data_IF_541194741785
#
_entry.id   IF_541194741785
#
_cell.length_a   1.000
_cell.length_b   1.000
_cell.length_c   1.000
_cell.angle_alpha   90.00
_cell.angle_beta   90.00
_cell.angle_gamma   90.00
#
_symmetry.space_group_name_H-M   'P 1'
#
loop_
_entity.id
_entity.type
_entity.pdbx_description
1 polymer ?
#
# COMPACT_ATOMS: atom_id res chain seq x y z
N UNK A 1 -20.58 -17.01 -40.24
CA UNK A 1 -20.83 -15.70 -38.91
C UNK A 1 -19.92 -14.82 -39.10
N UNK A 2 -20.79 -13.75 -39.34
CA UNK A 2 -19.39 -12.44 -39.94
C UNK A 2 -18.93 -12.04 -38.08
N UNK A 3 -17.72 -12.00 -38.04
CA UNK A 3 -16.86 -11.42 -37.21
C UNK A 3 -16.70 -9.79 -37.57
N UNK A 4 -18.02 -9.43 -36.72
CA UNK A 4 -17.82 -7.58 -36.51
C UNK A 4 -16.32 -7.43 -35.54
N UNK A 5 -15.35 -6.75 -35.89
CA UNK A 5 -14.87 -6.32 -35.21
C UNK A 5 -14.82 -5.04 -34.83
N UNK A 6 -15.20 -5.14 -33.43
CA UNK A 6 -15.61 -3.91 -33.13
C UNK A 6 -14.46 -3.03 -32.34
N UNK A 7 -13.97 -1.54 -33.28
CA UNK A 7 -13.12 -0.72 -32.52
C UNK A 7 -13.43 0.47 -31.49
N UNK A 8 -13.03 0.62 -30.31
CA UNK A 8 -12.96 1.38 -29.36
C UNK A 8 -12.85 2.68 -30.09
N UNK A 9 -13.05 2.98 -29.64
CA UNK A 9 -12.40 4.78 -29.73
C UNK A 9 -11.55 5.18 -28.74
N UNK A 10 -10.08 5.08 -28.96
CA UNK A 10 -8.90 5.36 -28.39
C UNK A 10 -8.30 6.43 -28.35
N UNK A 11 -8.19 7.05 -26.95
CA UNK A 11 -7.35 8.28 -26.93
C UNK A 11 -6.26 8.45 -25.68
N UNK A 12 -5.31 8.66 -26.22
CA UNK A 12 -4.14 9.19 -25.42
C UNK A 12 -3.61 10.22 -25.71
N UNK A 13 -3.33 10.92 -24.33
CA UNK A 13 -3.20 12.28 -23.90
C UNK A 13 -1.57 12.35 -22.91
N UNK A 14 -0.34 12.40 -23.88
CA UNK A 14 0.57 12.09 -23.26
C UNK A 14 1.29 13.87 -22.69
N UNK A 15 1.81 14.23 -21.63
CA UNK A 15 2.42 15.53 -21.61
C UNK A 15 3.39 15.41 -20.09
N UNK A 16 4.98 16.38 -21.14
CA UNK A 16 6.02 16.28 -20.24
C UNK A 16 5.94 17.39 -19.68
N UNK A 17 6.33 18.33 -18.86
CA UNK A 17 7.08 19.60 -18.35
C UNK A 17 8.24 19.20 -17.00
N UNK A 18 8.89 20.37 -17.02
CA UNK A 18 9.48 20.36 -15.68
C UNK A 18 9.50 20.23 -14.43
N UNK A 19 7.60 20.35 -14.28
CA UNK A 19 7.57 19.33 -12.97
C UNK A 19 6.73 18.26 -12.93
N UNK A 20 6.36 17.24 -14.28
CA UNK A 20 5.55 16.44 -14.44
C UNK A 20 5.73 16.07 -15.25
N UNK A 21 5.12 15.14 -15.30
CA UNK A 21 4.99 14.15 -16.65
C UNK A 21 3.93 13.28 -16.53
N UNK A 22 2.92 12.71 -17.35
CA UNK A 22 2.27 11.98 -17.57
C UNK A 22 1.51 10.91 -18.74
N UNK A 23 0.89 10.68 -18.63
CA UNK A 23 0.26 9.83 -19.86
C UNK A 23 -1.42 9.21 -19.06
N UNK A 24 -2.67 9.90 -19.73
CA UNK A 24 -3.81 9.26 -19.82
C UNK A 24 -4.76 8.23 -21.11
N UNK A 25 -4.54 7.67 -20.57
CA UNK A 25 -5.41 6.33 -21.85
C UNK A 25 -7.04 6.51 -21.11
N UNK A 26 -7.69 6.77 -22.71
CA UNK A 26 -9.03 6.94 -22.69
C UNK A 26 -9.70 6.02 -23.93
N UNK A 27 -10.42 4.83 -23.22
CA UNK A 27 -10.86 3.84 -24.30
C UNK A 27 -12.74 3.81 -24.02
N UNK A 28 -13.46 4.27 -25.06
CA UNK A 28 -14.86 3.95 -25.20
C UNK A 28 -15.86 2.98 -25.86
N UNK A 29 -16.49 1.97 -25.63
CA UNK A 29 -17.11 2.14 -26.59
C UNK A 29 -18.83 1.61 -26.03
N UNK A 30 -19.09 2.74 -27.10
CA UNK A 30 -20.75 2.99 -26.93
C UNK A 30 -21.70 1.75 -27.36
N UNK A 31 -22.97 1.23 -26.28
CA UNK A 31 -23.95 1.07 -26.67
C UNK A 31 -23.09 -0.28 -27.57
N UNK A 32 -22.50 -1.61 -26.23
CA UNK A 32 -22.21 -2.69 -27.13
C UNK A 32 -23.53 -3.78 -27.41
N UNK A 33 -23.03 -4.29 -28.15
CA UNK A 33 -24.40 -4.98 -29.42
C UNK A 33 -24.73 -5.89 -28.45
N UNK A 34 -23.61 -7.03 -27.30
CA UNK A 34 -23.85 -8.12 -26.80
C UNK A 34 -24.25 -7.50 -25.11
N UNK A 35 -24.36 -6.31 -24.70
CA UNK A 35 -24.22 -6.27 -23.19
C UNK A 35 -25.63 -5.32 -23.11
N UNK A 36 -25.30 -4.69 -24.60
CA UNK A 36 -26.48 -3.28 -23.90
C UNK A 36 -26.06 -2.22 -23.28
N UNK A 37 -24.60 -2.11 -22.83
CA UNK A 37 -24.07 -1.13 -22.11
C UNK A 37 -22.78 -0.75 -22.50
N UNK A 38 -22.40 0.90 -21.98
CA UNK A 38 -21.35 1.57 -22.69
C UNK A 38 -20.19 0.65 -22.13
N UNK A 39 -19.35 0.48 -22.79
CA UNK A 39 -17.75 -0.32 -22.27
C UNK A 39 -16.37 1.03 -21.98
N UNK A 40 -15.83 1.10 -20.93
CA UNK A 40 -14.98 2.08 -20.82
C UNK A 40 -13.91 1.48 -20.44
N UNK A 41 -12.58 2.05 -20.60
CA UNK A 41 -11.44 1.88 -20.09
C UNK A 41 -10.80 3.44 -20.06
N UNK A 42 -9.69 3.67 -18.25
CA UNK A 42 -9.46 4.83 -18.01
C UNK A 42 -8.08 3.94 -17.75
N UNK A 43 -7.24 4.46 -18.41
CA UNK A 43 -5.46 4.48 -17.47
C UNK A 43 -4.94 5.82 -17.07
N UNK A 44 -4.27 6.06 -16.08
CA UNK A 44 -3.76 7.11 -15.48
C UNK A 44 -2.45 6.45 -15.06
N UNK A 45 -1.26 7.39 -15.53
CA UNK A 45 0.08 7.20 -15.10
C UNK A 45 0.86 8.73 -14.96
N UNK A 46 0.40 9.11 -13.53
CA UNK A 46 1.58 10.33 -13.76
C UNK A 46 2.19 10.66 -12.56
N UNK A 47 3.14 11.39 -12.75
CA UNK A 47 4.70 11.77 -11.85
C UNK A 47 4.52 13.19 -11.76
N UNK A 48 4.71 14.05 -10.59
CA UNK A 48 4.18 15.55 -10.07
C UNK A 48 5.36 16.10 -9.13
N UNK A 49 6.84 16.29 -9.27
CA UNK A 49 7.90 16.64 -9.06
C UNK A 49 7.24 17.96 -8.27
N UNK A 50 7.23 18.08 -6.93
CA UNK A 50 7.05 19.43 -5.87
C UNK A 50 8.19 19.60 -5.52
N UNK A 51 7.77 21.14 -5.06
CA UNK A 51 8.89 21.69 -4.12
C UNK A 51 9.44 20.88 -3.28
N UNK A 52 11.10 21.25 -2.41
CA UNK A 52 11.29 20.40 -1.16
C UNK A 52 11.27 18.91 -1.74
N UNK A 53 11.80 18.12 -2.66
CA UNK A 53 12.48 16.71 -2.95
C UNK A 53 11.07 15.82 -2.59
N UNK A 54 9.80 16.46 -2.19
CA UNK A 54 8.40 15.86 -2.58
C UNK A 54 7.93 15.42 -4.18
N UNK A 55 7.53 14.34 -4.51
CA UNK A 55 7.11 13.90 -5.85
C UNK A 55 5.52 13.22 -5.27
N UNK A 56 4.73 13.02 -5.71
CA UNK A 56 3.38 12.63 -5.95
C UNK A 56 3.39 11.61 -7.00
N UNK A 57 2.79 10.39 -7.02
CA UNK A 57 2.71 9.52 -8.34
C UNK A 57 0.97 9.35 -8.27
N UNK A 58 0.56 9.33 -9.30
CA UNK A 58 -1.00 8.77 -9.45
C UNK A 58 -0.81 7.80 -10.28
N UNK A 59 -1.32 6.71 -10.07
CA UNK A 59 -1.17 5.40 -10.99
C UNK A 59 -2.35 4.02 -10.69
N UNK A 60 -2.87 4.28 -12.23
CA UNK A 60 -3.85 3.35 -11.95
C UNK A 60 -5.11 2.99 -13.42
N UNK A 61 -5.66 2.12 -13.22
CA UNK A 61 -6.26 1.50 -14.33
C UNK A 61 -7.80 1.58 -13.98
N UNK A 62 -9.14 1.55 -14.87
CA UNK A 62 -9.79 1.23 -14.18
C UNK A 62 -10.83 0.80 -15.68
N UNK A 63 -11.85 -0.22 -15.77
CA UNK A 63 -12.91 -0.67 -16.69
C UNK A 63 -14.28 -0.95 -16.32
N UNK A 64 -15.03 -0.43 -16.85
CA UNK A 64 -16.17 -0.72 -16.61
C UNK A 64 -16.83 -2.27 -16.30
N UNK A 65 -16.42 -2.89 -16.55
CA UNK A 65 -16.62 -4.58 -16.47
C UNK A 65 -15.61 -5.37 -16.32
N UNK A 66 -15.71 -6.41 -15.93
CA UNK A 66 -14.65 -7.57 -16.07
C UNK A 66 -13.91 -7.79 -16.71
N UNK A 67 -14.85 -8.48 -17.98
CA UNK A 67 -15.16 -9.09 -18.84
C UNK A 67 -13.67 -8.30 -19.98
N UNK A 68 -13.87 -6.84 -19.87
CA UNK A 68 -13.68 -5.52 -20.86
C UNK A 68 -12.05 -6.57 -21.79
N UNK A 69 -11.06 -6.75 -20.50
CA UNK A 69 -9.81 -7.19 -21.30
C UNK A 69 -9.70 -8.62 -22.09
N UNK A 70 -10.96 -9.26 -21.96
CA UNK A 70 -11.10 -11.05 -22.21
C UNK A 70 -11.68 -10.68 -24.01
N UNK A 71 -12.91 -9.48 -23.86
CA UNK A 71 -13.30 -9.27 -25.14
C UNK A 71 -13.11 -7.89 -25.72
N UNK A 72 -12.20 -6.52 -25.53
CA UNK A 72 -11.47 -5.73 -26.11
C UNK A 72 -10.17 -5.91 -26.14
N UNK A 73 -9.28 -6.50 -25.04
CA UNK A 73 -7.58 -6.62 -25.48
C UNK A 73 -6.89 -6.80 -26.89
N UNK A 74 -6.70 -5.51 -27.39
CA UNK A 74 -6.01 -6.06 -28.55
C UNK A 74 -4.33 -6.51 -28.86
N UNK A 75 -4.05 -7.29 -27.01
CA UNK A 75 -2.78 -7.85 -26.89
C UNK A 75 -3.02 -9.13 -26.42
N UNK A 76 -2.22 -10.48 -26.93
CA UNK A 76 -2.16 -11.22 -25.95
C UNK A 76 -1.82 -11.32 -24.10
N UNK A 77 -1.16 -10.49 -23.84
CA UNK A 77 -0.41 -10.07 -22.62
C UNK A 77 -1.50 -9.90 -21.64
N UNK A 78 -2.38 -9.10 -22.51
CA UNK A 78 -3.30 -8.69 -21.68
C UNK A 78 -4.76 -8.87 -20.80
N UNK A 79 -4.99 -10.18 -21.72
CA UNK A 79 -6.67 -10.73 -21.72
C UNK A 79 -6.48 -11.88 -20.27
N UNK A 80 -5.74 -11.91 -19.31
CA UNK A 80 -5.52 -12.84 -18.26
C UNK A 80 -5.17 -11.72 -16.75
N UNK A 81 -5.59 -10.32 -17.45
CA UNK A 81 -5.75 -9.88 -15.67
C UNK A 81 -7.06 -10.07 -14.19
N UNK A 82 -6.02 -10.61 -13.00
CA UNK A 82 -7.24 -11.07 -12.08
C UNK A 82 -7.54 -9.51 -11.49
N UNK A 83 -6.79 -8.70 -11.63
CA UNK A 83 -6.93 -7.48 -11.41
C UNK A 83 -6.47 -5.73 -11.54
N UNK A 84 -6.70 -4.84 -11.24
CA UNK A 84 -6.17 -3.64 -11.71
C UNK A 84 -5.85 -2.79 -10.23
N UNK A 85 -4.90 -2.34 -10.23
CA UNK A 85 -3.95 -1.83 -9.13
C UNK A 85 -4.45 0.07 -9.33
N UNK A 86 -4.55 0.86 -8.22
CA UNK A 86 -4.83 2.11 -8.38
C UNK A 86 -3.97 2.95 -7.19
N UNK A 87 -3.05 3.84 -7.06
CA UNK A 87 -2.88 4.24 -6.22
C UNK A 87 -2.48 5.75 -6.07
N UNK A 88 -2.81 6.67 -5.35
CA UNK A 88 -2.44 7.67 -5.12
C UNK A 88 -1.46 7.86 -3.92
N UNK A 89 -0.29 8.64 -4.17
CA UNK A 89 0.93 9.02 -3.23
C UNK A 89 1.73 10.10 -3.39
N UNK A 90 1.84 10.84 -2.36
CA UNK A 90 3.20 11.21 -1.94
C UNK A 90 4.17 10.31 -1.25
N UNK A 91 5.47 11.07 -1.77
CA UNK A 91 6.54 10.38 -1.28
C UNK A 91 7.55 11.47 -1.19
N UNK A 92 8.18 11.92 0.34
CA UNK A 92 9.18 13.12 0.47
C UNK A 92 10.28 12.17 0.90
N UNK A 93 11.60 12.90 0.90
CA UNK A 93 13.19 12.44 1.22
C UNK A 93 13.70 13.89 1.86
N UNK A 94 14.59 13.18 2.57
CA UNK A 94 15.86 14.05 3.03
C UNK A 94 16.93 13.18 3.03
N UNK A 95 18.08 14.07 3.48
CA UNK A 95 19.43 13.34 4.00
C UNK A 95 19.27 11.76 4.98
N UNK A 96 18.02 12.70 5.88
CA UNK A 96 17.74 11.47 7.08
C UNK A 96 16.87 11.26 7.30
N UNK A 97 15.61 11.25 6.28
CA UNK A 97 14.40 10.35 6.37
C UNK A 97 13.73 10.58 4.88
N UNK A 98 12.47 9.32 5.29
CA UNK A 98 12.06 9.54 4.22
C UNK A 98 10.15 9.09 4.72
N UNK A 99 9.32 9.54 3.78
CA UNK A 99 7.79 9.82 4.52
C UNK A 99 7.23 9.06 2.62
N UNK A 100 6.52 8.61 3.52
CA UNK A 100 5.33 8.01 2.13
C UNK A 100 3.85 7.97 2.96
N UNK A 101 2.99 9.09 1.88
CA UNK A 101 1.46 8.88 2.39
C UNK A 101 0.71 8.85 1.08
N UNK A 102 -0.17 7.50 1.41
CA UNK A 102 -0.83 7.19 0.38
C UNK A 102 -2.03 6.36 -0.09
N UNK A 103 -2.67 5.74 -0.86
CA UNK A 103 -3.76 5.10 -1.08
C UNK A 103 -4.05 4.45 -1.74
N UNK A 104 -4.22 2.91 -1.54
CA UNK A 104 -4.06 2.10 -2.01
C UNK A 104 -5.61 1.39 -2.96
N UNK A 105 -5.94 1.13 -3.65
CA UNK A 105 -6.84 0.16 -3.92
C UNK A 105 -7.21 -0.68 -5.21
N UNK A 106 -7.83 -1.41 -4.99
CA UNK A 106 -7.56 -2.79 -6.15
C UNK A 106 -9.32 -2.87 -7.15
N UNK A 107 -9.18 -3.04 -8.17
CA UNK A 107 -10.69 -3.44 -9.10
C UNK A 107 -10.26 -5.01 -9.58
N UNK A 108 -10.87 -5.87 -8.61
CA UNK A 108 -10.43 -7.42 -8.93
C UNK A 108 -12.30 -7.78 -10.27
N UNK A 109 -11.32 -8.52 -11.20
CA UNK A 109 -11.71 -8.31 -12.54
C UNK A 109 -12.09 -9.99 -12.85
N UNK A 110 -11.10 -10.78 -11.83
CA UNK A 110 -11.45 -12.63 -11.51
C UNK A 110 -12.76 -12.38 -10.52
N UNK A 111 -13.70 -12.91 -11.26
CA UNK A 111 -14.64 -13.43 -9.97
C UNK A 111 -15.00 -15.00 -9.56
N UNK A 112 -14.08 -15.38 -9.77
CA UNK A 112 -13.96 -16.55 -9.26
C UNK A 112 -13.43 -16.19 -7.66
N UNK A 113 -12.84 -15.14 -8.02
CA UNK A 113 -11.93 -15.24 -6.33
C UNK A 113 -13.10 -14.78 -5.33
N UNK A 114 -13.22 -15.81 -4.15
CA UNK A 114 -14.24 -15.43 -3.24
C UNK A 114 -13.89 -14.38 -2.42
N UNK A 115 -14.96 -13.12 -2.01
CA UNK A 115 -15.07 -12.44 -1.40
C UNK A 115 -14.76 -12.23 -0.46
N UNK A 116 -13.89 -12.83 0.06
CA UNK A 116 -12.73 -13.05 1.61
C UNK A 116 -11.82 -13.12 1.23
N UNK A 117 -11.49 -13.72 0.13
CA UNK A 117 -9.65 -13.92 -0.85
C UNK A 117 -9.37 -12.39 -1.22
N UNK A 118 -10.21 -11.42 -1.31
CA UNK A 118 -10.27 -10.52 -1.81
C UNK A 118 -9.17 -10.22 -1.22
N UNK A 119 -8.26 -8.57 -1.63
CA UNK A 119 -7.23 -7.78 -0.78
C UNK A 119 -8.24 -6.67 -0.63
N UNK A 120 -7.22 -6.38 0.87
CA UNK A 120 -8.11 -5.16 1.30
C UNK A 120 -7.55 -3.93 0.34
N UNK A 121 -8.34 -2.69 0.64
CA UNK A 121 -8.22 -1.51 0.09
C UNK A 121 -7.16 -1.08 1.57
N UNK A 122 -6.18 -0.02 1.56
CA UNK A 122 -5.32 1.04 2.30
C UNK A 122 -5.16 1.99 2.06
N UNK A 123 -6.64 2.91 3.11
CA UNK A 123 -7.02 3.89 2.50
C UNK A 123 -7.62 4.63 3.91
N UNK A 124 -6.90 5.60 4.50
CA UNK A 124 -5.02 6.04 3.90
C UNK A 124 -4.01 5.51 4.70
N UNK A 125 -2.65 4.95 4.40
CA UNK A 125 -1.80 4.59 4.43
C UNK A 125 -0.89 6.03 5.51
N UNK A 126 0.49 5.44 6.02
CA UNK A 126 1.27 6.58 5.67
C UNK A 126 2.76 5.91 6.49
N UNK A 127 3.86 6.05 5.60
CA UNK A 127 5.03 5.27 6.18
C UNK A 127 6.20 6.10 6.31
N UNK A 128 7.02 6.26 7.48
CA UNK A 128 8.06 6.70 8.00
C UNK A 128 9.63 6.18 8.46
N UNK A 129 9.40 6.91 8.09
CA UNK A 129 11.45 6.27 8.89
C UNK A 129 12.60 7.46 8.55
N UNK A 130 12.83 7.36 10.00
CA UNK A 130 13.72 8.68 9.89
C UNK A 130 14.70 8.53 10.89
N UNK A 131 16.38 8.61 11.03
CA UNK A 131 17.60 8.48 11.29
C UNK A 131 18.17 9.36 11.62
N UNK A 132 18.67 9.84 12.83
CA UNK A 132 19.69 10.85 12.93
C UNK A 132 21.13 10.82 13.90
N UNK A 133 21.92 11.49 13.86
CA UNK A 133 23.26 11.27 14.65
C UNK A 133 23.52 12.86 15.08
N UNK A 134 23.57 12.76 16.63
CA UNK A 134 24.14 14.38 16.89
C UNK A 134 25.55 14.28 16.76
N UNK A 135 26.54 15.11 15.85
CA UNK A 135 27.61 15.61 15.66
C UNK A 135 28.82 14.95 16.22
N UNK A 136 28.37 15.96 18.04
CA UNK A 136 29.18 15.61 18.91
C UNK A 136 28.67 14.54 20.12
N UNK A 137 27.74 14.51 20.19
CA UNK A 137 28.11 13.59 20.98
C UNK A 137 27.86 11.54 20.61
N UNK A 138 28.07 11.82 19.53
CA UNK A 138 27.85 9.91 18.65
C UNK A 138 26.44 9.39 19.40
N UNK A 139 25.75 10.43 19.90
CA UNK A 139 24.24 9.35 19.23
C UNK A 139 23.55 9.85 18.40
N UNK A 140 22.95 8.70 18.50
CA UNK A 140 21.89 8.17 17.01
C UNK A 140 20.42 8.00 17.50
N UNK A 141 19.90 8.74 16.79
CA UNK A 141 18.22 8.22 17.24
C UNK A 141 17.49 7.99 15.93
N UNK A 142 16.32 7.52 16.39
CA UNK A 142 15.68 7.45 14.76
C UNK A 142 14.17 6.71 15.55
N UNK A 143 13.40 6.82 14.22
CA UNK A 143 11.68 6.30 14.39
C UNK A 143 11.54 5.86 13.02
N UNK A 144 11.20 4.43 13.31
CA UNK A 144 9.99 4.13 12.21
C UNK A 144 8.67 3.99 11.94
N UNK A 145 7.99 4.27 11.51
CA UNK A 145 6.07 4.67 12.21
C UNK A 145 5.20 4.37 10.36
N UNK A 146 4.30 3.25 11.08
CA UNK A 146 3.36 2.68 10.42
C UNK A 146 2.06 2.67 10.74
N UNK A 147 1.39 3.69 9.62
CA UNK A 147 -0.31 3.94 10.20
C UNK A 147 -1.17 3.41 9.04
N UNK A 148 -1.76 2.77 8.96
CA UNK A 148 -2.61 2.16 7.70
C UNK A 148 -4.14 1.50 8.21
N UNK A 149 -5.26 2.29 7.56
CA UNK A 149 -6.04 2.04 7.35
C UNK A 149 -6.86 1.45 6.37
N UNK A 150 -7.10 -0.44 6.75
CA UNK A 150 -7.59 -1.27 6.30
C UNK A 150 -8.87 -1.62 5.81
N UNK A 151 -9.33 -1.44 4.82
CA UNK A 151 -10.63 -1.82 4.59
C UNK A 151 -11.34 -2.59 3.91
N UNK A 152 -12.27 -3.06 4.18
CA UNK A 152 -12.89 -4.42 2.78
C UNK A 152 -14.34 -4.57 3.12
N UNK A 153 -15.42 -4.74 2.57
CA UNK A 153 -16.59 -5.02 2.09
C UNK A 153 -16.92 -6.11 2.89
N UNK A 154 -15.74 -7.13 3.17
CA UNK A 154 -16.17 -8.50 4.00
C UNK A 154 -15.46 -8.79 4.94
N UNK A 155 -14.39 -8.64 4.54
CA UNK A 155 -13.00 -8.68 5.87
C UNK A 155 -13.29 -7.95 6.52
N UNK A 156 -12.34 -8.12 7.73
CA UNK A 156 -12.30 -7.49 8.88
C UNK A 156 -11.58 -6.18 8.49
N UNK A 157 -12.26 -4.73 8.49
CA UNK A 157 -11.64 -3.52 8.45
C UNK A 157 -11.27 -2.84 9.31
N UNK A 158 -10.30 -2.20 9.79
CA UNK A 158 -9.16 -1.50 10.98
C UNK A 158 -8.11 -0.75 10.80
N UNK A 159 -8.08 0.09 11.38
CA UNK A 159 -6.97 0.76 11.16
C UNK A 159 -5.36 -0.03 12.11
N UNK A 160 -4.32 0.15 11.82
CA UNK A 160 -3.25 -0.28 12.83
C UNK A 160 -2.12 1.08 12.55
N UNK A 161 -2.01 1.04 13.37
CA UNK A 161 -0.58 2.22 14.39
C UNK A 161 0.29 1.25 14.72
N UNK A 162 1.55 1.30 13.74
CA UNK A 162 3.07 1.03 14.42
C UNK A 162 4.06 2.27 14.53
N UNK A 163 4.73 1.80 15.72
CA UNK A 163 6.01 2.33 15.77
C UNK A 163 6.69 2.07 17.07
N UNK A 164 8.39 2.37 16.03
CA UNK A 164 9.54 1.75 16.92
C UNK A 164 10.75 2.93 16.47
N UNK A 165 10.29 3.76 17.67
CA UNK A 165 11.64 4.48 18.15
C UNK A 165 13.06 3.79 18.86
N UNK A 166 14.00 4.39 18.15
CA UNK A 166 15.27 3.69 18.44
C UNK A 166 16.07 5.08 19.39
N UNK A 167 17.45 4.44 19.91
CA UNK A 167 18.43 5.41 20.25
C UNK A 167 19.84 4.08 20.49
N UNK A 168 20.76 4.43 20.15
CA UNK A 168 22.14 4.35 20.11
C UNK A 168 22.81 4.84 20.33
N UNK A 169 24.32 4.92 21.16
CA UNK A 169 25.11 5.48 21.03
C UNK A 169 26.71 4.46 20.89
N UNK A 170 27.35 5.53 20.13
CA UNK A 170 28.66 5.15 19.81
C UNK A 170 29.86 5.55 20.51
N UNK A 171 30.84 4.34 21.30
CA UNK A 171 32.07 4.39 22.22
C UNK A 171 32.79 3.83 21.39
N UNK A 172 33.90 4.72 21.44
CA UNK A 172 35.55 4.04 21.20
C UNK A 172 36.22 4.04 22.11
N UNK A 173 36.90 3.21 22.08
CA UNK A 173 37.79 2.71 23.15
C UNK A 173 39.23 2.53 22.46
N UNK A 174 39.68 1.99 22.87
CA UNK A 174 41.41 1.69 22.60
C UNK A 174 41.27 0.92 21.48
N UNK A 175 40.95 0.62 20.45
CA UNK A 175 40.83 -0.84 19.26
C UNK A 175 39.78 -1.68 19.31
N UNK A 176 38.55 -1.02 20.88
CA UNK A 176 37.35 -1.57 20.31
C UNK A 176 36.00 -0.92 20.33
N UNK A 177 35.12 -0.86 19.47
CA UNK A 177 33.91 0.07 18.86
C UNK A 177 32.55 -0.89 19.47
N UNK A 178 32.03 -0.11 20.84
CA UNK A 178 30.95 -0.45 21.27
C UNK A 178 29.90 0.60 21.08
N UNK A 179 28.14 -0.08 20.72
CA UNK A 179 27.19 0.50 20.07
C UNK A 179 26.37 0.11 20.50
N UNK A 180 25.83 0.30 22.44
CA UNK A 180 24.75 0.37 22.79
C UNK A 180 23.53 0.52 21.92
N UNK A 181 22.38 -0.42 21.68
CA UNK A 181 21.25 0.59 21.30
C UNK A 181 19.85 -0.29 21.99
N UNK A 182 19.20 0.86 21.71
CA UNK A 182 17.65 0.42 22.94
C UNK A 182 16.63 0.60 21.80
N UNK A 183 15.86 -0.12 21.26
CA UNK A 183 14.51 0.15 20.73
C UNK A 183 13.39 -0.73 21.37
N UNK A 184 12.35 0.55 21.05
CA UNK A 184 10.96 -0.46 21.16
C UNK A 184 10.01 -0.23 20.17
N UNK A 185 9.36 -1.55 20.69
CA UNK A 185 8.17 -1.86 19.42
C UNK A 185 6.65 -1.80 19.75
N UNK A 186 6.38 -1.02 19.30
CA UNK A 186 5.04 -0.54 19.66
C UNK A 186 3.96 -0.55 18.34
N UNK A 187 2.78 -1.39 18.79
CA UNK A 187 1.68 -1.69 17.61
C UNK A 187 0.43 -1.74 18.11
N UNK A 188 -0.49 -1.08 17.44
CA UNK A 188 -1.84 -1.13 18.18
C UNK A 188 -2.79 -1.01 17.27
N UNK A 189 -3.92 -1.70 17.13
CA UNK A 189 -4.86 -2.04 16.59
C UNK A 189 -6.79 -1.53 16.69
N UNK A 190 -7.20 -1.05 15.99
CA UNK A 190 -8.88 -0.51 16.63
C UNK A 190 -9.25 -0.70 15.19
N UNK A 191 -10.31 -1.44 15.22
CA UNK A 191 -11.10 -3.06 14.44
C UNK A 191 -12.72 -2.20 14.65
N UNK A 192 -13.11 -1.85 13.30
CA UNK A 192 -14.62 -1.44 13.04
C UNK A 192 -15.54 -2.52 13.45
N UNK A 193 -16.67 -1.55 13.75
CA UNK A 193 -17.92 -2.42 14.62
C UNK A 193 -18.41 -3.99 13.73
N UNK A 194 -18.52 -3.60 12.26
CA UNK A 194 -18.73 -4.56 11.75
C UNK A 194 -17.82 -5.78 11.37
N UNK A 195 -16.49 -5.72 11.72
CA UNK A 195 -15.91 -7.04 11.96
C UNK A 195 -16.25 -7.81 12.96
N UNK A 196 -16.40 -6.89 14.45
CA UNK A 196 -16.84 -7.23 15.63
C UNK A 196 -17.84 -8.55 15.22
N UNK A 197 -18.98 -7.95 14.24
CA UNK A 197 -19.77 -8.81 14.34
C UNK A 197 -20.17 -10.41 13.41
N UNK A 198 -19.21 -9.85 12.40
CA UNK A 198 -19.10 -10.92 11.79
C UNK A 198 -18.00 -12.58 11.85
N UNK A 199 -17.25 -11.62 12.98
CA UNK A 199 -16.83 -12.73 13.94
C UNK A 199 -17.92 -13.70 15.03
N UNK A 200 -18.25 -12.84 15.72
CA UNK A 200 -19.23 -13.23 16.80
C UNK A 200 -20.50 -14.21 15.69
N UNK A 201 -20.65 -14.42 14.28
CA UNK A 201 -21.49 -15.35 14.03
C UNK A 201 -21.03 -16.69 13.25
N UNK A 202 -19.57 -16.61 13.28
CA UNK A 202 -18.24 -17.68 12.63
C UNK A 202 -18.01 -18.58 14.32
N UNK A 203 -18.33 -17.42 15.72
CA UNK A 203 -18.10 -17.95 16.81
C UNK A 203 -19.24 -19.34 17.20
N UNK A 204 -19.90 -19.63 16.73
CA UNK A 204 -21.43 -20.72 16.58
C UNK A 204 -20.76 -22.03 16.44
N UNK A 205 -19.50 -22.17 15.57
CA UNK A 205 -18.90 -23.22 15.43
C UNK A 205 -17.28 -23.46 15.59
N UNK A 206 -17.62 -23.92 17.11
CA UNK A 206 -16.16 -24.23 17.74
C UNK A 206 -15.37 -23.66 18.92
N UNK A 207 -15.37 -24.13 19.76
CA UNK A 207 -14.76 -23.68 21.07
C UNK A 207 -13.14 -23.71 20.90
N UNK A 208 -12.15 -22.84 21.04
CA UNK A 208 -11.51 -23.18 22.43
C UNK A 208 -10.62 -22.08 22.74
N UNK A 209 -10.78 -21.22 23.81
CA UNK A 209 -9.66 -20.60 24.49
C UNK A 209 -8.48 -19.51 24.49
N UNK A 210 -8.65 -19.61 23.09
CA UNK A 210 -7.76 -18.31 22.52
C UNK A 210 -7.24 -17.09 22.92
N UNK A 211 -9.29 -16.72 22.89
CA UNK A 211 -9.25 -15.26 22.14
C UNK A 211 -9.35 -14.48 23.66
N UNK A 212 -9.39 -14.08 24.16
CA UNK A 212 -9.62 -13.91 25.55
C UNK A 212 -7.71 -13.02 25.81
N UNK A 213 -6.68 -13.74 25.08
CA UNK A 213 -5.35 -13.26 24.92
C UNK A 213 -4.79 -12.21 24.02
N UNK A 214 -5.69 -12.14 22.80
CA UNK A 214 -6.10 -10.99 21.49
C UNK A 214 -6.08 -9.67 22.58
N UNK A 215 -6.59 -9.59 23.80
CA UNK A 215 -7.08 -7.71 24.32
C UNK A 215 -5.96 -7.54 25.19
N UNK A 216 -4.70 -8.03 25.23
CA UNK A 216 -3.34 -7.43 25.76
C UNK A 216 -2.39 -8.03 24.99
N UNK A 217 -1.94 -7.47 24.25
CA UNK A 217 -0.02 -7.82 23.76
C UNK A 217 0.06 -6.82 23.30
N UNK A 218 0.64 -6.08 24.60
CA UNK A 218 2.49 -5.24 23.93
C UNK A 218 3.63 -6.65 23.80
N UNK A 219 3.68 -6.55 23.01
CA UNK A 219 4.97 -7.38 22.82
C UNK A 219 6.32 -6.05 22.92
N UNK A 220 6.77 -5.63 24.01
CA UNK A 220 7.75 -4.99 24.37
C UNK A 220 9.04 -6.13 24.61
N UNK A 221 9.76 -6.21 22.96
CA UNK A 221 10.96 -6.66 22.85
C UNK A 221 12.18 -5.22 23.17
N UNK A 222 12.72 -5.99 24.29
CA UNK A 222 14.08 -4.92 24.92
C UNK A 222 15.44 -5.47 24.61
N UNK A 223 16.06 -4.46 23.51
CA UNK A 223 17.66 -4.04 23.56
C UNK A 223 18.11 -5.69 22.58
N UNK A 224 19.01 -4.94 21.86
CA UNK A 224 20.47 -6.73 21.40
C UNK A 224 21.43 -5.57 21.47
N UNK A 225 22.62 -5.36 22.29
CA UNK A 225 23.70 -5.35 22.23
C UNK A 225 24.80 -5.79 21.23
N UNK A 226 25.29 -4.95 19.87
CA UNK A 226 25.73 -5.43 18.99
C UNK A 226 27.16 -4.88 19.23
N UNK A 227 28.01 -5.88 19.28
CA UNK A 227 29.58 -5.56 19.84
C UNK A 227 30.48 -5.80 18.39
N UNK A 228 31.11 -5.19 17.83
CA UNK A 228 32.04 -5.12 16.52
C UNK A 228 33.53 -5.02 17.04
N UNK A 229 34.04 -5.72 16.55
CA UNK A 229 35.74 -5.92 16.71
C UNK A 229 36.03 -5.14 15.20
N UNK A 230 36.91 -4.07 15.35
CA UNK A 230 37.79 -3.94 14.14
C UNK A 230 39.25 -4.47 14.43
N UNK A 231 39.61 -4.98 13.25
CA UNK A 231 41.04 -5.56 13.30
C UNK A 231 41.88 -4.64 12.86
#
# INVERSE_FOLDING_TARGET
>A
MDGQTWSPLTNSLRFLTSKQTGEINLDILPNDDITGSTRNYIGINQNINLLSNWRVTIDGEYVSDSEYFEDLATRINSTSRTHLFRTIHMQGFSENWFMDIGMDNFQILDQSISPDDKPHRILPYVDFSGQWMGEKSNLSYGLDLNLAHFDSNVNVAGTRFHMMPNLSKTFNLNGLQVKPEIKFDITSYNLDESAMMLWRKTDLIEQSQSIALIYRRYLKRIGKVKVIYKH
#
